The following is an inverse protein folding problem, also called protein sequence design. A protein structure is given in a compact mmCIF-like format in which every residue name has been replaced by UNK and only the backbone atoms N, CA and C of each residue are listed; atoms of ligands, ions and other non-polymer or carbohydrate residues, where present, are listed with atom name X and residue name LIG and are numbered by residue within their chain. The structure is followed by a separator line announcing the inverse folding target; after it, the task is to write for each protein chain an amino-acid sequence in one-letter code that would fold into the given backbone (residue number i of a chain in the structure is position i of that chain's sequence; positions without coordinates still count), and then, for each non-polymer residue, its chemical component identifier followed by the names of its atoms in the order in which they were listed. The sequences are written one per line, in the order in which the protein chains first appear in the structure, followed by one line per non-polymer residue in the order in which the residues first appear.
data_IF_016093021537
#
_entry.id   IF_016093021537
#
_cell.length_a   1.000
_cell.length_b   1.000
_cell.length_c   1.000
_cell.angle_alpha   90.00
_cell.angle_beta   90.00
_cell.angle_gamma   90.00
#
_symmetry.space_group_name_H-M   'P 1'
#
loop_
_entity.id
_entity.type
_entity.pdbx_description
1 polymer ?
#
# COMPACT_ATOMS: atom_id res chain seq x y z
N UNK A 1 47.36 8.54 19.62
CA UNK A 1 45.36 9.02 19.52
C UNK A 1 44.64 8.31 17.96
N UNK A 2 44.21 7.98 18.73
CA UNK A 2 43.52 6.88 18.24
C UNK A 2 41.79 7.31 17.73
N UNK A 3 41.51 8.28 16.44
CA UNK A 3 40.15 8.84 15.91
C UNK A 3 39.19 7.85 15.89
N UNK A 4 38.35 7.57 17.11
CA UNK A 4 37.15 6.95 16.89
C UNK A 4 36.70 7.67 15.72
N UNK A 5 35.89 6.82 14.97
CA UNK A 5 34.96 7.14 14.03
C UNK A 5 33.11 7.24 14.43
N UNK A 6 32.36 8.34 14.56
CA UNK A 6 31.10 8.35 14.70
C UNK A 6 30.22 7.51 13.80
N UNK A 7 30.63 6.83 12.73
CA UNK A 7 29.17 6.19 11.98
C UNK A 7 28.82 5.05 12.52
N UNK A 8 27.90 5.49 13.72
CA UNK A 8 27.34 4.41 14.30
C UNK A 8 25.85 4.17 13.36
N UNK A 9 26.49 3.42 12.26
CA UNK A 9 25.19 2.97 11.35
C UNK A 9 23.81 2.75 12.04
N UNK A 10 22.60 3.37 12.32
CA UNK A 10 21.63 3.31 12.62
C UNK A 10 21.04 2.63 11.15
N UNK A 11 21.11 1.18 11.20
CA UNK A 11 20.07 0.58 10.58
C UNK A 11 18.51 0.89 11.69
N UNK A 12 18.00 1.45 11.03
CA UNK A 12 16.67 1.49 11.19
C UNK A 12 15.62 1.03 10.65
N UNK A 13 15.66 -0.29 10.89
CA UNK A 13 14.69 -1.34 10.12
C UNK A 13 13.22 -0.60 10.20
N UNK A 14 12.84 -0.68 9.16
CA UNK A 14 11.36 0.00 9.05
C UNK A 14 10.35 -0.49 9.95
N UNK A 15 9.55 -0.17 10.48
CA UNK A 15 8.54 -0.69 11.48
C UNK A 15 7.56 -1.22 11.28
N UNK A 16 7.48 -0.82 9.79
CA UNK A 16 5.76 -1.27 8.92
C UNK A 16 6.44 -2.42 8.27
N UNK A 17 5.42 -3.52 8.46
CA UNK A 17 5.47 -4.93 7.42
C UNK A 17 4.32 -5.44 6.71
N UNK A 18 4.62 -6.43 5.96
CA UNK A 18 3.38 -6.56 4.90
C UNK A 18 2.22 -7.31 5.74
N UNK A 19 2.90 -7.71 7.35
CA UNK A 19 1.77 -8.24 7.74
C UNK A 19 0.99 -7.20 8.53
N UNK A 20 1.48 -6.07 8.75
CA UNK A 20 0.63 -4.90 9.62
C UNK A 20 -0.18 -4.80 8.41
N UNK A 21 0.01 -4.21 7.23
CA UNK A 21 -0.87 -3.83 6.18
C UNK A 21 -1.71 -4.77 6.13
N UNK A 22 -1.82 -6.17 6.09
CA UNK A 22 -2.64 -7.05 5.95
C UNK A 22 -3.50 -7.33 6.71
N UNK A 23 -3.05 -6.77 8.14
CA UNK A 23 -3.87 -6.90 9.40
C UNK A 23 -4.71 -6.01 9.75
N UNK A 24 -4.32 -4.24 8.90
CA UNK A 24 -5.13 -3.12 8.69
C UNK A 24 -6.27 -3.06 7.78
N UNK A 25 -5.82 -3.98 6.73
CA UNK A 25 -7.04 -4.40 5.83
C UNK A 25 -8.05 -4.56 5.63
N UNK A 26 -7.36 -6.06 6.72
CA UNK A 26 -8.41 -7.27 6.48
C UNK A 26 -9.72 -6.36 7.67
N UNK A 27 -9.04 -5.83 9.07
CA UNK A 27 -10.29 -5.15 9.37
C UNK A 27 -10.53 -4.12 9.16
N UNK A 28 -10.39 -3.45 8.18
CA UNK A 28 -11.00 -2.02 6.98
C UNK A 28 -12.37 -3.06 6.59
N UNK A 29 -12.41 -4.00 6.06
CA UNK A 29 -13.05 -5.20 5.11
C UNK A 29 -14.04 -5.79 5.94
N UNK A 30 -13.37 -5.92 7.12
CA UNK A 30 -14.62 -6.61 7.78
C UNK A 30 -15.90 -5.44 8.90
N UNK A 31 -14.77 -4.21 8.86
CA UNK A 31 -15.83 -3.22 9.59
C UNK A 31 -16.56 -2.58 9.01
N UNK A 32 -16.56 -2.09 7.66
CA UNK A 32 -17.29 -1.86 6.18
C UNK A 32 -18.35 -2.89 6.05
N UNK A 33 -17.99 -4.09 5.45
CA UNK A 33 -18.82 -5.46 5.78
C UNK A 33 -19.95 -5.22 7.12
N UNK A 34 -19.67 -4.84 8.04
CA UNK A 34 -20.66 -5.22 9.28
C UNK A 34 -21.51 -4.06 9.47
N UNK A 35 -20.46 -2.56 8.75
CA UNK A 35 -21.80 -1.40 8.69
C UNK A 35 -22.55 -1.45 7.44
N UNK A 36 -22.15 -2.32 6.96
CA UNK A 36 -23.38 -2.25 5.49
C UNK A 36 -24.41 -3.33 6.37
N UNK A 37 -23.70 -4.30 6.88
CA UNK A 37 -24.98 -5.53 7.04
C UNK A 37 -26.16 -4.47 8.03
N UNK A 38 -25.28 -4.06 9.63
CA UNK A 38 -26.49 -3.11 10.18
C UNK A 38 -27.25 -2.25 9.93
N UNK A 39 -26.64 -1.70 8.55
CA UNK A 39 -27.56 -0.39 7.80
C UNK A 39 -28.74 -1.23 6.69
N UNK A 40 -28.66 -2.78 6.26
CA UNK A 40 -29.05 -3.30 5.43
C UNK A 40 -28.91 -2.89 4.39
N UNK A 41 -27.47 -2.50 3.69
CA UNK A 41 -27.18 -1.77 2.91
C UNK A 41 -27.74 -3.11 1.20
N UNK A 42 -27.71 -2.74 0.36
CA UNK A 42 -28.09 -3.69 -1.03
C UNK A 42 -26.73 -3.96 -1.13
N UNK A 43 -26.15 -2.95 -1.42
CA UNK A 43 -24.49 -3.49 -1.63
C UNK A 43 -23.62 -3.78 -0.60
N UNK A 44 -22.87 -4.56 -1.01
CA UNK A 44 -21.86 -5.18 0.16
C UNK A 44 -20.62 -4.60 0.10
N UNK A 45 -19.45 -4.96 0.59
CA UNK A 45 -17.79 -4.33 0.64
C UNK A 45 -17.56 -4.68 -0.92
N UNK A 46 -17.92 -6.20 -1.76
CA UNK A 46 -17.22 -6.67 -2.64
C UNK A 46 -17.72 -5.65 -3.60
N UNK A 47 -18.39 -4.80 -3.84
CA UNK A 47 -19.06 -3.80 -5.09
C UNK A 47 -18.35 -2.57 -4.53
N UNK A 48 -17.63 -2.37 -4.18
CA UNK A 48 -16.45 -0.79 -3.91
C UNK A 48 -15.28 -1.06 -4.90
N UNK A 49 -15.54 -0.16 -5.67
CA UNK A 49 -14.64 0.09 -6.73
C UNK A 49 -12.80 0.88 -6.22
N UNK A 50 -11.89 0.35 -6.55
CA UNK A 50 -10.48 0.66 -6.08
C UNK A 50 -10.21 2.02 -5.72
N UNK A 51 -10.89 2.75 -5.87
CA UNK A 51 -10.96 4.24 -4.82
C UNK A 51 -11.40 4.62 -3.92
N UNK A 52 -13.12 3.65 -3.88
CA UNK A 52 -13.93 3.80 -2.56
C UNK A 52 -12.76 2.84 -1.17
N UNK A 53 -12.47 1.67 -2.22
CA UNK A 53 -11.38 0.89 -1.01
C UNK A 53 -10.21 1.59 -0.53
N UNK A 54 -9.83 2.55 -1.62
CA UNK A 54 -8.04 3.37 -1.62
C UNK A 54 -8.81 4.08 0.33
N UNK A 55 -9.67 4.42 -0.25
CA UNK A 55 -10.65 5.85 1.01
C UNK A 55 -10.98 4.85 2.05
N UNK A 56 -11.43 3.83 2.32
CA UNK A 56 -11.47 2.90 3.42
C UNK A 56 -10.20 2.14 4.10
N UNK A 57 -9.13 1.93 3.06
CA UNK A 57 -7.81 2.00 3.68
C UNK A 57 -6.82 2.86 4.31
N UNK A 58 -7.14 3.96 3.92
CA UNK A 58 -6.63 5.10 4.40
C UNK A 58 -7.09 5.67 5.86
N UNK A 59 -8.18 5.45 6.16
CA UNK A 59 -8.65 5.02 7.73
C UNK A 59 -8.35 4.33 8.21
N UNK A 60 -8.43 3.12 7.60
CA UNK A 60 -7.58 1.91 8.48
C UNK A 60 -6.22 1.91 8.88
N UNK A 61 -5.53 2.24 7.93
CA UNK A 61 -4.13 2.28 8.10
C UNK A 61 -3.93 3.62 9.22
N UNK A 62 -4.13 4.71 9.35
CA UNK A 62 -4.48 5.73 10.45
C UNK A 62 -5.11 5.12 11.43
N UNK A 63 -5.89 4.25 11.60
CA UNK A 63 -6.47 3.89 13.04
C UNK A 63 -5.12 2.65 13.17
N UNK A 64 -4.55 2.41 12.70
CA UNK A 64 -3.67 1.13 12.76
C UNK A 64 -2.28 2.06 13.38
N UNK A 65 -2.14 3.59 13.74
CA UNK A 65 -1.15 4.59 13.84
C UNK A 65 0.31 4.85 12.61
N UNK A 66 -0.92 4.04 11.74
CA UNK A 66 0.67 4.95 10.20
C UNK A 66 -0.35 5.98 9.78
N UNK A 67 0.91 6.49 9.04
CA UNK A 67 0.62 8.04 8.23
C UNK A 67 0.38 7.99 6.48
N UNK A 68 -1.23 7.61 6.22
CA UNK A 68 -0.65 7.34 4.46
C UNK A 68 -0.41 8.37 4.02
N UNK A 69 -0.10 8.26 2.86
CA UNK A 69 -0.12 9.65 1.78
C UNK A 69 -0.54 8.49 0.17
N UNK A 70 -1.76 9.27 -0.30
CA UNK A 70 -2.25 8.74 -1.34
C UNK A 70 -1.45 9.51 -2.85
N UNK A 71 -2.12 8.94 -3.77
CA UNK A 71 -1.47 9.11 -5.04
C UNK A 71 -0.09 9.43 -5.41
N UNK A 72 0.86 9.40 -4.39
CA UNK A 72 2.57 9.90 -4.81
C UNK A 72 3.43 9.20 -5.49
N UNK A 73 4.06 10.33 -6.31
CA UNK A 73 4.68 10.12 -7.53
C UNK A 73 5.98 9.08 -6.84
N UNK A 74 6.08 8.10 -7.49
CA UNK A 74 7.34 7.21 -7.65
C UNK A 74 8.48 8.57 -7.91
N UNK A 75 9.82 7.96 -7.16
CA UNK A 75 11.26 8.40 -6.85
C UNK A 75 11.54 9.04 -8.41
N UNK A 76 11.94 10.33 -8.51
CA UNK A 76 12.74 10.41 -10.11
C UNK A 76 14.14 9.97 -10.02
N UNK A 77 14.63 9.28 -11.13
CA UNK A 77 15.57 8.41 -11.77
C UNK A 77 16.66 9.70 -11.89
N UNK A 78 17.66 9.90 -11.42
CA UNK A 78 18.28 11.58 -11.94
C UNK A 78 18.54 11.05 -13.80
N UNK A 79 18.67 10.30 -14.57
CA UNK A 79 18.75 9.99 -15.92
C UNK A 79 17.41 9.78 -16.71
N UNK A 80 16.14 10.06 -15.62
CA UNK A 80 14.79 9.84 -16.73
C UNK A 80 14.85 11.01 -16.85
N UNK A 81 14.36 11.13 -18.13
CA UNK A 81 13.88 12.55 -19.22
C UNK A 81 12.56 12.89 -18.32
N UNK A 82 12.21 13.89 -17.87
CA UNK A 82 11.17 14.87 -17.89
C UNK A 82 9.46 14.21 -18.52
N UNK A 83 9.21 13.05 -18.45
CA UNK A 83 8.17 12.74 -19.06
C UNK A 83 6.59 12.82 -17.91
N UNK A 84 5.90 12.97 -18.85
CA UNK A 84 4.54 13.59 -18.38
C UNK A 84 4.02 12.54 -17.35
N UNK A 85 3.34 13.29 -16.55
CA UNK A 85 2.89 12.72 -15.45
C UNK A 85 3.67 11.34 -14.48
N UNK A 86 4.82 10.98 -13.89
CA UNK A 86 4.93 10.23 -13.46
C UNK A 86 4.32 9.23 -13.01
N UNK A 87 4.81 7.86 -12.67
CA UNK A 87 4.09 7.02 -12.44
C UNK A 87 3.78 7.12 -10.70
N UNK A 88 2.61 7.09 -10.40
CA UNK A 88 2.41 6.99 -9.09
C UNK A 88 1.83 5.51 -7.91
N UNK A 89 2.19 5.98 -7.14
CA UNK A 89 1.99 4.73 -6.40
C UNK A 89 0.57 4.85 -5.22
N UNK A 90 -0.11 3.90 -5.19
CA UNK A 90 -1.70 4.39 -4.45
C UNK A 90 -1.29 4.76 -3.32
N UNK A 91 -0.40 4.19 -2.08
CA UNK A 91 -0.20 4.93 -0.96
C UNK A 91 1.15 4.99 -0.72
N UNK A 92 1.65 5.61 0.07
CA UNK A 92 2.75 5.60 0.97
C UNK A 92 2.47 5.70 2.37
N UNK A 93 3.12 4.86 2.76
CA UNK A 93 3.05 4.75 4.64
C UNK A 93 4.15 4.69 5.00
N UNK A 94 3.85 5.69 6.40
CA UNK A 94 5.12 6.43 7.12
C UNK A 94 4.57 5.97 8.47
N UNK A 95 5.64 5.75 9.05
CA UNK A 95 5.47 5.29 10.81
C UNK A 95 5.64 6.83 11.61
N UNK A 96 5.86 7.64 11.07
CA UNK A 96 5.70 8.79 11.56
C UNK A 96 5.20 10.06 10.98
N UNK A 97 4.54 10.68 11.53
CA UNK A 97 3.45 12.19 10.41
C UNK A 97 4.56 13.01 10.13
N UNK A 98 5.97 12.75 8.90
CA UNK A 98 6.81 13.66 8.77
C UNK A 98 6.89 13.83 7.28
N UNK A 99 7.06 15.11 6.30
CA UNK A 99 6.87 15.13 5.23
C UNK A 99 7.87 13.93 4.31
N UNK A 100 7.46 14.09 3.04
CA UNK A 100 8.48 12.98 2.02
C UNK A 100 9.43 13.66 1.70
N UNK A 101 11.08 13.47 1.56
CA UNK A 101 12.26 14.60 1.39
C UNK A 101 11.94 14.67 -0.28
N UNK A 102 11.45 13.89 -1.08
CA UNK A 102 11.24 13.84 -2.59
C UNK A 102 10.24 14.46 -2.90
N UNK A 103 9.10 14.92 -2.40
CA UNK A 103 7.77 15.49 -2.61
C UNK A 103 7.90 16.83 -2.80
N UNK A 104 7.76 18.12 -3.58
CA UNK A 104 7.96 18.97 -3.55
C UNK A 104 7.30 20.16 -2.94
N UNK A 105 6.16 19.44 -3.24
CA UNK A 105 4.90 20.25 -2.01
C UNK A 105 5.20 20.33 -0.57
N UNK A 106 5.62 18.79 -0.23
CA UNK A 106 5.91 18.89 1.08
C UNK A 106 7.11 19.86 1.68
N UNK A 107 8.27 19.69 0.49
CA UNK A 107 9.54 20.37 0.34
C UNK A 107 9.39 22.30 0.61
N UNK A 108 8.52 22.83 -0.14
CA UNK A 108 8.21 24.08 -0.67
C UNK A 108 7.51 24.28 0.65
N UNK A 109 6.35 23.45 1.51
CA UNK A 109 5.57 23.88 2.24
C UNK A 109 6.68 23.96 3.97
N UNK A 110 7.69 23.08 4.09
CA UNK A 110 8.56 23.37 4.70
C UNK A 110 9.52 24.21 4.78
N UNK A 111 9.96 25.03 3.46
CA UNK A 111 10.66 25.99 2.95
C UNK A 111 9.87 27.21 3.13
N UNK A 112 8.75 27.54 3.62
CA UNK A 112 7.83 28.58 3.99
C UNK A 112 8.78 29.48 4.92
N UNK A 113 8.92 30.57 5.40
CA UNK A 113 9.64 31.24 6.10
C UNK A 113 8.74 31.72 7.29
N UNK A 114 8.85 31.33 8.24
CA UNK A 114 8.03 31.46 9.90
C UNK A 114 7.20 32.31 9.11
N UNK A 115 5.81 32.29 9.98
CA UNK A 115 5.18 33.66 9.86
C UNK A 115 5.32 34.28 11.39
N UNK A 116 4.64 35.23 11.19
CA UNK A 116 5.10 36.10 12.34
C UNK A 116 4.01 35.80 13.73
N UNK A 117 3.22 34.49 13.24
CA UNK A 117 2.20 33.92 14.35
C UNK A 117 3.04 32.81 15.31
N UNK A 118 4.17 32.30 13.95
CA UNK A 118 4.51 31.37 14.79
C UNK A 118 5.46 31.08 15.90
N UNK A 119 5.77 30.33 16.79
CA UNK A 119 6.25 30.20 18.31
C UNK A 119 7.89 30.47 18.40
N UNK A 120 8.42 31.29 18.15
CA UNK A 120 10.15 31.10 18.24
C UNK A 120 10.36 30.08 19.20
N UNK A 121 10.08 29.52 19.95
CA UNK A 121 10.43 28.73 20.78
C UNK A 121 10.21 26.99 20.26
N UNK A 122 9.02 27.17 19.16
CA UNK A 122 8.98 25.99 18.69
C UNK A 122 10.16 25.44 18.36
N UNK A 123 10.19 23.89 18.21
CA UNK A 123 11.01 22.78 17.81
C UNK A 123 10.84 23.10 16.30
N UNK A 124 12.29 22.56 15.90
CA UNK A 124 12.12 22.79 14.27
C UNK A 124 11.59 22.03 13.24
N UNK A 125 10.84 22.00 12.64
CA UNK A 125 10.47 20.71 12.29
C UNK A 125 11.61 19.34 11.77
N UNK A 126 10.47 18.48 11.69
CA UNK A 126 11.40 17.13 11.34
C UNK A 126 11.51 17.05 10.36
N UNK A 127 13.14 16.69 10.05
CA UNK A 127 13.29 16.30 8.73
C UNK A 127 13.09 15.59 7.73
N UNK A 128 12.96 16.04 6.73
CA UNK A 128 11.95 14.88 5.08
C UNK A 128 12.40 13.31 5.77
N UNK A 129 11.54 12.20 5.57
CA UNK A 129 11.75 11.22 4.93
C UNK A 129 12.18 10.65 3.52
N UNK A 130 13.46 10.18 4.04
CA UNK A 130 13.68 8.78 3.12
C UNK A 130 13.16 8.29 2.33
N UNK A 131 13.16 8.00 1.03
CA UNK A 131 12.54 6.36 0.72
C UNK A 131 12.61 5.13 0.92
N UNK A 132 13.81 5.36 2.06
CA UNK A 132 14.08 4.04 2.98
C UNK A 132 12.96 3.55 4.37
N UNK A 133 12.56 4.91 4.34
CA UNK A 133 11.71 4.63 5.84
C UNK A 133 10.59 4.97 5.57
N UNK A 134 9.75 4.74 4.42
CA UNK A 134 8.37 4.44 4.07
C UNK A 134 8.13 3.25 3.30
N UNK A 135 7.24 2.83 3.15
CA UNK A 135 6.36 1.96 2.43
C UNK A 135 6.05 1.69 1.79
N UNK A 136 5.69 1.82 0.41
CA UNK A 136 5.62 1.65 -0.80
C UNK A 136 4.30 0.75 -1.11
N UNK A 137 2.90 0.94 -1.39
CA UNK A 137 2.06 -0.21 -1.78
C UNK A 137 0.94 0.56 -3.00
N UNK A 138 1.08 -0.63 -3.60
CA UNK A 138 0.14 -0.60 -4.57
C UNK A 138 -1.38 -1.37 -4.45
N UNK A 139 -2.31 -1.33 -4.81
CA UNK A 139 -3.26 -1.41 -4.51
C UNK A 139 -3.97 -1.93 -5.42
N UNK A 140 -4.67 -3.33 -5.85
CA UNK A 140 -5.01 -4.00 -6.87
C UNK A 140 -6.55 -4.81 -6.33
N UNK A 141 -7.43 -4.54 -7.11
CA UNK A 141 -8.80 -5.38 -6.44
C UNK A 141 -9.51 -6.31 -7.53
N UNK A 142 -10.15 -7.09 -7.54
CA UNK A 142 -10.90 -8.28 -7.89
C UNK A 142 -12.51 -9.21 -7.63
N UNK A 143 -12.79 -9.33 -8.58
CA UNK A 143 -14.13 -10.28 -7.84
C UNK A 143 -14.61 -11.28 -8.97
N UNK A 144 -15.00 -12.13 -8.34
CA UNK A 144 -15.02 -13.56 -8.94
C UNK A 144 -16.78 -12.86 -9.47
N UNK A 145 -17.68 -12.37 -8.57
CA UNK A 145 -19.12 -12.35 -9.02
C UNK A 145 -19.15 -10.86 -8.51
N UNK A 146 -20.11 -9.95 -9.86
CA UNK A 146 -19.99 -8.77 -10.50
C UNK A 146 -21.59 -8.47 -10.48
N UNK A 147 -21.82 -7.20 -10.29
CA UNK A 147 -22.59 -6.24 -10.78
C UNK A 147 -21.93 -5.52 -11.53
N UNK A 148 -22.32 -5.59 -13.36
CA UNK A 148 -21.86 -5.03 -14.20
C UNK A 148 -21.14 -3.66 -14.12
N UNK A 149 -20.29 -3.24 -13.87
CA UNK A 149 -19.35 -2.26 -14.25
C UNK A 149 -18.34 -1.75 -13.15
N UNK A 150 -17.70 -2.05 -11.90
CA UNK A 150 -17.02 -1.32 -11.22
C UNK A 150 -15.49 -2.09 -10.34
N UNK A 151 -16.20 -3.42 -9.88
CA UNK A 151 -14.57 -3.88 -10.12
C UNK A 151 -13.64 -4.85 -11.22
N UNK A 152 -12.28 -4.59 -10.69
CA UNK A 152 -11.48 -5.52 -11.96
C UNK A 152 -11.86 -7.13 -12.04
N UNK A 153 -11.99 -7.67 -13.04
CA UNK A 153 -11.92 -9.25 -13.10
C UNK A 153 -10.53 -10.09 -12.30
N UNK A 154 -11.02 -10.83 -11.49
CA UNK A 154 -10.07 -11.31 -10.65
C UNK A 154 -9.29 -12.54 -11.71
N UNK A 155 -10.25 -12.98 -12.73
CA UNK A 155 -9.20 -14.23 -13.84
C UNK A 155 -7.74 -12.63 -14.61
N UNK A 156 -8.51 -11.26 -14.49
CA UNK A 156 -6.98 -10.30 -15.07
C UNK A 156 -6.20 -10.05 -13.53
N UNK A 157 -6.52 -10.02 -13.10
CA UNK A 157 -5.66 -9.67 -11.55
C UNK A 157 -4.33 -10.34 -11.38
N UNK A 158 -4.25 -11.45 -12.17
CA UNK A 158 -2.59 -11.95 -11.96
C UNK A 158 -1.70 -11.06 -12.79
N UNK A 159 -1.97 -10.76 -13.85
CA UNK A 159 -1.28 -10.43 -14.77
C UNK A 159 -0.72 -8.78 -14.43
N UNK A 160 -1.77 -7.94 -13.62
CA UNK A 160 -2.34 -6.61 -13.12
C UNK A 160 -1.27 -6.69 -11.87
N UNK A 161 -1.00 -7.24 -10.94
CA UNK A 161 0.05 -7.46 -10.12
C UNK A 161 1.36 -8.18 -10.01
N UNK A 162 1.72 -8.87 -11.34
CA UNK A 162 3.18 -9.21 -12.01
C UNK A 162 3.94 -7.51 -12.22
N UNK A 163 2.47 -6.94 -13.38
CA UNK A 163 3.30 -5.94 -13.68
C UNK A 163 3.53 -4.90 -12.61
N UNK A 164 2.68 -4.72 -11.66
CA UNK A 164 3.56 -3.58 -10.47
C UNK A 164 4.55 -4.20 -10.00
N UNK A 165 4.14 -5.50 -9.52
CA UNK A 165 5.76 -6.07 -8.57
C UNK A 165 7.01 -5.99 -9.65
N UNK A 166 6.63 -6.18 -10.88
CA UNK A 166 7.88 -5.61 -11.69
C UNK A 166 8.47 -4.11 -11.42
N UNK A 167 7.05 -3.58 -11.38
CA UNK A 167 7.67 -1.95 -11.99
C UNK A 167 8.45 -1.20 -10.56
N UNK A 168 7.59 -2.03 -9.19
CA UNK A 168 8.00 -1.76 -7.88
C UNK A 168 9.81 -2.00 -7.66
N UNK A 169 10.18 -3.42 -8.04
CA UNK A 169 11.45 -4.20 -8.32
C UNK A 169 12.38 -3.20 -9.14
N UNK A 170 12.00 -2.45 -10.08
CA UNK A 170 12.84 -1.77 -10.95
C UNK A 170 13.20 -0.65 -10.48
N UNK A 171 12.32 0.06 -9.57
CA UNK A 171 12.65 1.58 -9.28
C UNK A 171 13.57 1.44 -7.98
N UNK A 172 14.86 2.25 -8.47
CA UNK A 172 16.14 2.20 -7.53
C UNK A 172 15.65 3.26 -6.38
N UNK A 173 14.62 3.75 -6.19
CA UNK A 173 14.15 5.16 -5.26
C UNK A 173 13.59 3.95 -4.49
N UNK A 174 12.68 2.90 -4.61
CA UNK A 174 11.77 2.12 -3.55
C UNK A 174 12.63 1.11 -3.04
N UNK A 175 12.57 0.95 -1.51
CA UNK A 175 13.22 0.51 -0.59
C UNK A 175 12.75 -1.13 -0.33
N UNK A 176 11.63 -0.39 0.18
CA UNK A 176 10.26 -1.00 0.96
C UNK A 176 9.03 -1.24 0.04
N UNK A 177 8.34 -2.11 -0.22
CA UNK A 177 7.36 -2.33 -1.36
C UNK A 177 6.33 -3.52 -1.47
N UNK A 178 5.00 -3.23 -1.70
CA UNK A 178 3.87 -4.16 -1.58
C UNK A 178 3.05 -3.89 -2.80
N UNK A 179 2.35 -5.12 -2.85
CA UNK A 179 1.43 -4.72 -3.93
C UNK A 179 -0.12 -5.17 -3.27
N UNK A 180 -0.65 -4.88 -2.32
CA UNK A 180 -1.90 -5.25 -1.82
C UNK A 180 -2.66 -5.39 -2.77
N UNK A 181 -3.61 -6.60 -2.70
CA UNK A 181 -4.38 -7.26 -3.58
C UNK A 181 -5.45 -7.50 -2.57
N UNK A 182 -6.78 -7.06 -2.77
CA UNK A 182 -8.32 -7.35 -1.98
C UNK A 182 -8.98 -7.69 -2.97
N UNK A 183 -9.47 -9.32 -2.86
CA UNK A 183 -10.56 -10.19 -4.00
C UNK A 183 -11.54 -10.52 -3.39
N UNK A 184 -12.43 -10.29 -4.04
CA UNK A 184 -13.72 -11.09 -3.49
C UNK A 184 -14.21 -12.34 -4.41
N UNK A 185 -14.34 -13.70 -3.62
CA UNK A 185 -14.63 -14.48 -4.14
C UNK A 185 -15.79 -15.84 -3.14
N UNK A 186 -16.19 -16.71 -4.02
CA UNK A 186 -17.37 -17.57 -3.21
C UNK A 186 -16.51 -18.92 -2.02
N UNK A 187 -14.94 -18.56 -2.33
CA UNK A 187 -14.91 -20.28 -1.70
C UNK A 187 -13.31 -19.53 -0.96
N UNK A 188 -12.84 -19.10 0.13
CA UNK A 188 -11.58 -19.37 0.42
C UNK A 188 -10.47 -20.04 0.43
N UNK A 189 -10.60 -21.52 0.21
CA UNK A 189 -9.71 -22.29 -0.44
C UNK A 189 -9.35 -21.78 -1.41
N UNK A 190 -10.00 -21.93 -2.22
CA UNK A 190 -9.99 -21.12 -4.39
C UNK A 190 -9.17 -20.28 -4.24
N UNK A 191 -9.60 -18.97 -3.30
CA UNK A 191 -9.08 -17.36 -3.19
C UNK A 191 -7.66 -17.73 -2.83
N UNK A 192 -7.40 -18.35 -1.88
CA UNK A 192 -5.78 -18.53 -1.01
C UNK A 192 -5.07 -19.27 -2.01
N UNK A 193 -5.93 -20.47 -2.35
CA UNK A 193 -5.11 -21.32 -3.55
C UNK A 193 -4.45 -20.49 -4.54
N UNK A 194 -5.45 -19.29 -4.99
CA UNK A 194 -4.62 -18.68 -6.59
C UNK A 194 -3.83 -17.44 -6.12
N UNK A 195 -4.20 -17.00 -4.99
CA UNK A 195 -2.94 -16.12 -4.21
C UNK A 195 -1.62 -16.85 -4.28
N UNK A 196 -1.01 -17.65 -3.28
CA UNK A 196 -0.55 -18.87 -3.10
C UNK A 196 0.52 -19.10 -4.57
N UNK A 197 -0.31 -19.25 -5.48
CA UNK A 197 -0.05 -19.65 -7.23
C UNK A 197 0.46 -18.48 -7.96
N UNK A 198 0.12 -17.38 -7.23
CA UNK A 198 0.75 -15.95 -8.17
C UNK A 198 1.65 -16.12 -7.60
N UNK A 199 1.90 -16.35 -6.25
CA UNK A 199 3.79 -15.71 -5.56
C UNK A 199 4.60 -17.17 -6.29
N UNK A 200 4.38 -18.28 -6.26
CA UNK A 200 4.81 -19.44 -6.88
C UNK A 200 5.49 -18.66 -8.38
N UNK A 201 3.70 -18.29 -9.54
CA UNK A 201 4.39 -17.38 -10.61
C UNK A 201 5.30 -16.70 -10.62
N UNK A 202 5.17 -15.76 -9.80
CA UNK A 202 5.89 -14.43 -10.01
C UNK A 202 7.55 -14.81 -9.70
N UNK A 203 7.79 -15.62 -8.63
CA UNK A 203 8.90 -16.02 -8.36
C UNK A 203 9.63 -16.83 -9.48
N UNK A 204 9.11 -17.72 -10.22
CA UNK A 204 9.43 -18.67 -10.71
C UNK A 204 9.57 -17.70 -12.15
N UNK A 205 9.27 -16.59 -12.62
CA UNK A 205 9.08 -16.02 -13.72
C UNK A 205 10.59 -15.00 -13.43
N UNK A 206 11.05 -14.82 -12.07
CA UNK A 206 12.20 -14.19 -11.77
C UNK A 206 12.03 -13.06 -10.94
N UNK A 207 10.96 -12.17 -10.43
CA UNK A 207 9.83 -10.93 -10.35
C UNK A 207 10.86 -11.84 -8.52
N UNK A 208 11.14 -10.27 -7.52
CA UNK A 208 11.54 -10.32 -6.39
C UNK A 208 10.55 -10.52 -5.32
N UNK A 209 9.86 -11.70 -5.28
CA UNK A 209 9.04 -11.62 -4.17
C UNK A 209 9.73 -11.96 -2.81
N UNK A 210 8.98 -11.97 -1.42
CA UNK A 210 9.30 -12.01 -0.26
C UNK A 210 8.47 -13.11 0.13
N UNK A 211 7.92 -14.24 -0.43
CA UNK A 211 6.65 -14.67 -0.13
C UNK A 211 5.61 -13.96 0.38
N UNK A 212 3.72 -14.34 0.04
CA UNK A 212 2.78 -13.63 0.17
C UNK A 212 1.93 -13.95 1.72
N UNK A 213 1.49 -12.61 1.97
CA UNK A 213 1.06 -12.79 3.49
C UNK A 213 -0.44 -12.63 3.10
N UNK A 214 -1.22 -13.45 3.69
CA UNK A 214 -2.74 -13.70 3.16
C UNK A 214 -3.61 -13.55 4.53
N UNK A 215 -4.67 -13.10 4.78
CA UNK A 215 -5.86 -12.81 5.51
C UNK A 215 -7.10 -13.20 4.91
N UNK A 216 -7.59 -13.84 5.37
CA UNK A 216 -9.36 -13.87 4.72
C UNK A 216 -10.57 -13.59 5.93
N UNK A 217 -11.57 -13.10 5.70
CA UNK A 217 -12.76 -12.79 6.38
C UNK A 217 -13.75 -12.80 5.38
N UNK A 218 -14.48 -13.48 6.24
CA UNK A 218 -16.27 -14.00 5.84
C UNK A 218 -17.15 -12.04 5.52
N UNK A 219 -17.79 -12.23 4.30
CA UNK A 219 -18.47 -10.93 3.60
C UNK A 219 -19.72 -11.79 3.74
N UNK A 220 -21.10 -10.70 3.96
CA UNK A 220 -22.22 -11.41 3.39
C UNK A 220 -22.56 -10.98 2.21
N UNK A 221 -22.84 -12.60 1.61
CA UNK A 221 -23.28 -12.92 0.14
C UNK A 221 -24.72 -12.06 -0.24
N UNK A 222 -24.10 -11.02 -1.34
CA UNK A 222 -25.22 -10.17 -1.74
C UNK A 222 -25.07 -10.33 -3.25
N UNK A 223 -24.12 -10.52 -3.79
CA UNK A 223 -23.98 -10.53 -5.31
C UNK A 223 -22.93 -12.10 -5.89
N UNK A 224 -23.04 -13.26 -4.62
CA UNK A 224 -22.19 -14.38 -4.61
C UNK A 224 -20.78 -13.93 -4.23
N UNK A 225 -20.66 -13.09 -3.56
CA UNK A 225 -19.33 -13.57 -3.03
C UNK A 225 -19.71 -13.73 -1.78
N UNK A 226 -18.85 -14.39 -0.90
CA UNK A 226 -18.96 -14.59 0.59
C UNK A 226 -17.52 -14.36 1.41
N UNK A 227 -16.56 -14.47 0.89
CA UNK A 227 -15.49 -14.35 1.05
C UNK A 227 -14.98 -13.22 0.52
N UNK A 228 -13.30 -12.33 1.69
CA UNK A 228 -12.93 -11.39 1.19
C UNK A 228 -11.46 -12.27 1.59
N UNK A 229 -10.45 -12.07 0.53
CA UNK A 229 -9.04 -12.45 0.82
C UNK A 229 -8.19 -11.08 0.53
N UNK A 230 -7.54 -10.85 1.49
CA UNK A 230 -6.34 -9.64 1.45
C UNK A 230 -4.86 -10.68 1.70
N UNK A 231 -4.39 -10.17 0.29
CA UNK A 231 -2.88 -10.76 0.07
C UNK A 231 -1.53 -9.72 -0.24
N UNK A 232 -0.74 -9.55 0.48
CA UNK A 232 0.23 -8.46 0.24
C UNK A 232 1.16 -9.18 -0.54
N UNK A 233 2.21 -9.06 -1.30
CA UNK A 233 3.02 -9.71 -2.04
C UNK A 233 3.99 -8.72 -1.75
N UNK A 234 5.15 -8.70 -0.52
CA UNK A 234 6.23 -7.79 -0.60
C UNK A 234 7.05 -7.81 -2.47
N UNK A 235 7.63 -7.01 -1.96
CA UNK A 235 8.84 -6.55 -3.44
C UNK A 235 10.28 -6.63 -3.06
N UNK A 236 11.08 -7.88 -2.86
CA UNK A 236 12.43 -8.05 -2.62
C UNK A 236 13.16 -7.20 -3.46
N UNK A 237 13.95 -6.85 -3.36
CA UNK A 237 15.40 -6.32 -3.88
C UNK A 237 15.95 -7.38 -4.62
N UNK A 238 16.75 -7.39 -5.76
CA UNK A 238 17.65 -7.75 -6.79
C UNK A 238 18.94 -7.25 -6.61
#
# INVERSE_FOLDING_TARGET
MSRSDPFDGRSTSLSISAATVADAAVAAVCADADSRDLAQEVRGVDSLNERALQGLLETAFTAAGLFPLREIRLPKRADEPIRSAGSRCDFVLRAVDTPLGHDPEALAAAEEPPSLFDDPDAPPPPSPLDSEEVFWLELKTGSACRDAGDTGDLASLPKRVKIDLARLAHDDGVHHAAVLVIAFGVDEPTLVAQAVALDHHAAAEGLPTQGVVIRTAPISDRHGNDTALIAVYPVGRV
#
